data_IF_464689659368
#
_entry.id   IF_464689659368
#
_cell.length_a   1.000
_cell.length_b   1.000
_cell.length_c   1.000
_cell.angle_alpha   90.00
_cell.angle_beta   90.00
_cell.angle_gamma   90.00
#
_symmetry.space_group_name_H-M   'P 1'
#
loop_
_entity.id
_entity.type
_entity.pdbx_description
1 polymer ?
#
# COMPACT_ATOMS: atom_id res chain seq x y z
N UNK A 1 -0.58 -9.73 -6.33
CA UNK A 1 0.36 -10.04 -6.92
C UNK A 1 0.81 -11.70 -7.20
N UNK A 2 -0.05 -12.30 -8.35
CA UNK A 2 0.53 -13.89 -8.69
C UNK A 2 1.00 -13.53 -9.87
N UNK A 3 2.22 -14.22 -10.07
CA UNK A 3 2.74 -14.06 -11.35
C UNK A 3 3.36 -13.00 -11.90
N UNK A 4 3.98 -12.33 -10.93
CA UNK A 4 4.86 -10.90 -12.21
C UNK A 4 3.27 -9.84 -12.08
N UNK A 5 2.22 -9.99 -11.97
CA UNK A 5 1.15 -9.28 -12.47
C UNK A 5 1.35 -7.93 -10.83
N UNK A 6 1.58 -6.39 -11.35
CA UNK A 6 1.72 -5.62 -10.15
C UNK A 6 0.08 -5.36 -9.69
N UNK A 7 -0.03 -4.95 -8.29
CA UNK A 7 -1.04 -4.61 -7.72
C UNK A 7 -1.27 -3.18 -7.68
N UNK A 8 -2.25 -2.50 -6.83
CA UNK A 8 -2.46 -1.55 -6.05
C UNK A 8 -2.01 -2.16 -4.47
N UNK A 9 -1.48 -1.08 -3.83
CA UNK A 9 -1.38 -1.27 -2.31
C UNK A 9 -2.06 0.00 -1.50
N UNK A 10 -3.20 0.70 -0.72
CA UNK A 10 -3.31 1.27 -0.32
C UNK A 10 -3.62 1.41 1.31
N UNK A 11 -2.87 2.23 1.92
CA UNK A 11 -2.41 1.92 3.48
C UNK A 11 -3.17 3.65 3.95
N UNK A 12 -3.93 3.52 4.75
CA UNK A 12 -4.86 4.50 5.25
C UNK A 12 -4.61 4.37 7.06
N UNK A 13 -4.25 5.77 6.91
CA UNK A 13 -4.53 6.39 8.57
C UNK A 13 -5.90 7.28 8.84
N UNK A 14 -6.61 6.81 9.40
CA UNK A 14 -8.09 7.86 9.58
C UNK A 14 -8.24 7.78 11.37
N UNK A 15 -8.33 9.14 11.34
CA UNK A 15 -8.86 9.95 12.90
C UNK A 15 -10.19 9.97 12.40
N UNK A 16 -10.93 10.64 12.03
CA UNK A 16 -12.27 10.70 11.94
C UNK A 16 -12.64 11.24 10.32
N UNK A 17 -14.15 11.50 10.02
CA UNK A 17 -14.52 11.84 8.87
C UNK A 17 -13.81 12.44 8.18
N UNK A 18 -13.09 13.61 8.71
CA UNK A 18 -12.45 14.96 8.12
C UNK A 18 -10.87 15.12 7.85
N UNK A 19 -10.05 14.06 8.77
CA UNK A 19 -8.92 14.23 9.14
C UNK A 19 -8.54 12.71 8.42
N UNK A 20 -7.85 12.47 7.25
CA UNK A 20 -7.14 11.17 6.87
C UNK A 20 -5.89 11.13 6.44
N UNK A 21 -4.90 10.07 6.40
CA UNK A 21 -3.99 10.70 5.38
C UNK A 21 -3.59 8.88 4.95
N UNK A 22 -3.51 8.66 3.43
CA UNK A 22 -3.64 7.80 2.44
C UNK A 22 -2.72 7.82 1.54
N UNK A 23 -2.08 6.63 1.31
CA UNK A 23 -0.63 6.75 0.51
C UNK A 23 -1.51 4.95 -0.18
N UNK A 24 -1.28 5.19 -1.15
CA UNK A 24 -1.63 4.81 -2.49
C UNK A 24 -0.13 4.32 -3.25
N UNK A 25 0.71 3.37 -3.65
CA UNK A 25 1.73 2.74 -4.50
C UNK A 25 0.92 1.65 -5.37
N UNK A 26 1.36 2.17 -6.66
CA UNK A 26 0.43 1.65 -8.46
C UNK A 26 0.88 0.52 -8.16
N UNK A 27 2.11 0.40 -8.55
CA UNK A 27 3.10 -0.64 -9.29
C UNK A 27 3.69 -1.85 -8.36
N UNK A 28 2.82 -2.90 -7.35
CA UNK A 28 3.16 -3.38 -6.44
C UNK A 28 3.71 -4.64 -6.63
N UNK A 29 4.69 -5.13 -6.40
CA UNK A 29 5.59 -6.65 -6.66
C UNK A 29 5.20 -7.28 -5.24
N UNK A 30 4.89 -8.48 -5.08
CA UNK A 30 5.10 -9.06 -3.79
C UNK A 30 5.30 -10.37 -3.88
N UNK A 31 6.98 -9.96 -3.59
CA UNK A 31 7.99 -11.29 -3.74
C UNK A 31 7.40 -12.85 -2.92
N UNK A 32 7.98 -13.90 -3.43
CA UNK A 32 6.85 -15.16 -2.97
C UNK A 32 7.24 -15.45 -1.63
N UNK A 33 6.39 -14.71 -0.60
CA UNK A 33 6.87 -15.19 0.75
C UNK A 33 6.90 -16.71 1.01
N UNK A 34 8.14 -17.25 1.85
CA UNK A 34 8.07 -18.14 2.86
C UNK A 34 7.15 -18.14 3.15
N UNK A 35 5.89 -19.10 3.62
CA UNK A 35 5.02 -19.27 4.74
C UNK A 35 5.64 -20.06 5.79
N UNK A 36 5.81 -19.16 6.94
CA UNK A 36 5.86 -19.50 8.42
C UNK A 36 4.36 -20.35 8.59
N UNK A 37 4.36 -21.58 8.93
CA UNK A 37 3.29 -22.07 9.53
C UNK A 37 3.37 -22.46 10.81
N UNK A 38 2.97 -20.79 11.59
CA UNK A 38 3.18 -20.56 12.99
C UNK A 38 1.63 -21.27 13.75
N UNK A 39 1.46 -22.40 14.00
CA UNK A 39 0.72 -23.46 15.47
C UNK A 39 -0.22 -22.09 15.01
N UNK A 40 -1.51 -23.11 15.77
CA UNK A 40 -2.97 -23.81 15.69
C UNK A 40 -3.55 -22.15 15.73
N UNK A 41 -3.45 -21.28 15.55
CA UNK A 41 -4.08 -19.90 15.61
C UNK A 41 -4.07 -19.33 14.38
N UNK A 42 -3.30 -19.30 13.57
CA UNK A 42 -3.24 -18.23 12.06
C UNK A 42 -1.94 -18.59 11.11
N UNK A 43 -2.01 -17.83 10.27
CA UNK A 43 -1.29 -17.78 9.16
C UNK A 43 -0.55 -16.29 8.87
N UNK A 44 0.36 -16.18 9.30
CA UNK A 44 1.00 -14.88 9.57
C UNK A 44 2.42 -15.18 8.58
N UNK A 45 2.41 -13.91 7.27
CA UNK A 45 3.26 -13.78 6.35
C UNK A 45 3.85 -12.34 6.24
N UNK A 46 5.34 -12.40 6.37
CA UNK A 46 5.89 -11.00 5.79
C UNK A 46 6.53 -11.00 4.44
N UNK A 47 6.21 -10.13 4.10
CA UNK A 47 6.60 -9.87 2.64
C UNK A 47 7.12 -8.70 2.67
N UNK A 48 8.51 -8.79 2.02
CA UNK A 48 9.59 -6.96 1.60
C UNK A 48 8.59 -6.84 0.41
N UNK A 49 7.67 -6.54 0.00
CA UNK A 49 6.98 -5.68 -1.20
C UNK A 49 7.79 -4.69 -1.65
N UNK A 50 8.22 -4.44 -2.84
CA UNK A 50 8.60 -3.24 -3.98
C UNK A 50 7.61 -2.71 -4.65
N UNK A 51 7.66 -1.16 -5.28
CA UNK A 51 7.14 -0.82 -5.88
C UNK A 51 8.02 -0.17 -6.76
N UNK A 52 7.13 0.32 -8.09
CA UNK A 52 7.80 0.53 -9.23
C UNK A 52 7.33 1.82 -9.90
N UNK A 53 7.52 2.58 -10.64
CA UNK A 53 6.95 3.49 -11.22
C UNK A 53 5.85 3.14 -12.42
N UNK A 54 4.10 3.34 -12.17
CA UNK A 54 3.44 3.06 -13.16
C UNK A 54 3.27 3.43 -14.18
N UNK A 55 2.84 2.75 -15.33
CA UNK A 55 2.64 3.53 -16.51
C UNK A 55 0.75 4.24 -16.51
N UNK A 56 -0.17 3.97 -15.64
CA UNK A 56 -1.19 3.98 -15.35
C UNK A 56 -2.09 4.31 -13.77
N UNK A 57 -1.78 5.56 -13.07
CA UNK A 57 -1.16 6.44 -13.69
C UNK A 57 0.27 6.78 -13.79
N UNK A 58 1.14 7.66 -14.09
CA UNK A 58 2.57 7.38 -14.34
C UNK A 58 3.13 7.69 -13.00
N UNK A 59 2.96 7.50 -12.35
CA UNK A 59 3.55 7.49 -11.03
C UNK A 59 3.77 6.46 -10.06
N UNK A 60 4.96 6.33 -8.59
CA UNK A 60 5.26 4.96 -8.01
C UNK A 60 3.78 5.08 -7.16
N UNK A 61 3.55 6.19 -6.18
CA UNK A 61 2.94 6.68 -5.00
C UNK A 61 1.79 7.98 -4.98
N UNK A 62 0.69 7.76 -4.92
CA UNK A 62 0.00 9.45 -4.68
C UNK A 62 -0.61 9.28 -2.96
N UNK A 63 -0.25 9.86 -2.82
CA UNK A 63 -0.45 10.73 -1.09
C UNK A 63 -1.81 12.00 -1.22
N UNK A 64 -2.12 11.37 -0.15
CA UNK A 64 -3.42 12.19 -0.16
C UNK A 64 -4.07 12.31 1.13
N UNK A 65 -3.72 13.90 1.70
CA UNK A 65 -3.80 14.02 3.13
C UNK A 65 -5.18 15.21 2.98
N UNK A 66 -5.99 14.46 3.97
CA UNK A 66 -7.00 15.27 4.04
C UNK A 66 -6.91 16.17 5.71
N UNK A 67 -7.28 17.24 6.13
CA UNK A 67 -6.96 17.91 6.93
C UNK A 67 -7.93 19.64 6.81
N UNK A 68 -7.72 20.58 7.78
CA UNK A 68 -7.81 21.49 8.45
C UNK A 68 -7.10 22.56 7.87
N UNK A 69 -5.81 22.29 6.72
CA UNK A 69 -5.20 23.41 6.09
C UNK A 69 -6.24 23.76 4.84
N UNK A 70 -6.49 25.15 4.65
CA UNK A 70 -7.27 25.38 3.46
C UNK A 70 -6.20 25.49 1.75
N UNK A 71 -5.08 25.45 2.17
CA UNK A 71 -3.39 25.61 1.74
C UNK A 71 -1.97 24.90 1.53
N UNK A 72 -1.72 24.65 0.85
CA UNK A 72 -0.06 24.23 0.67
C UNK A 72 0.76 25.48 -0.34
N UNK A 73 1.56 25.89 0.17
CA UNK A 73 2.30 27.03 -0.45
C UNK A 73 3.43 26.33 -1.22
#
# INVERSE_FOLDING_TARGET
>A
ATDNTPLELAFAYTIDADKSLTFTAHEVYLPKPKLAISGPGGVQATFDWQAAKATAPARMLTVVLKNDVASYA
#
